data_IF_672430056311
#
_entry.id   IF_672430056311
#
_cell.length_a   1.000
_cell.length_b   1.000
_cell.length_c   1.000
_cell.angle_alpha   90.00
_cell.angle_beta   90.00
_cell.angle_gamma   90.00
#
_symmetry.space_group_name_H-M   'P 1'
#
loop_
_entity.id
_entity.type
_entity.pdbx_description
1 polymer ?
#
# COMPACT_ATOMS: atom_id res chain seq x y z
N UNK A 1 7.17 17.51 9.81
CA UNK A 1 8.67 17.09 9.11
C UNK A 1 7.82 16.34 8.02
N UNK A 2 7.96 15.04 8.20
CA UNK A 2 7.56 14.81 7.14
C UNK A 2 6.61 14.50 5.82
N UNK A 3 5.66 15.60 5.77
CA UNK A 3 5.05 16.38 5.16
C UNK A 3 5.85 17.18 3.83
N UNK A 4 7.29 17.93 5.38
CA UNK A 4 7.62 18.79 4.44
C UNK A 4 8.62 18.44 3.34
N UNK A 5 9.02 16.92 3.51
CA UNK A 5 10.13 15.97 3.20
C UNK A 5 8.91 15.92 1.82
N UNK A 6 8.07 15.03 1.79
CA UNK A 6 7.16 14.97 0.51
C UNK A 6 6.53 16.31 -0.11
N UNK A 7 6.76 17.55 0.48
CA UNK A 7 6.31 18.23 -0.33
C UNK A 7 8.03 18.67 -1.15
N UNK A 8 8.99 18.20 -1.03
CA UNK A 8 9.98 18.14 -1.19
C UNK A 8 10.65 17.85 -2.42
N UNK A 9 10.10 16.05 -2.08
CA UNK A 9 10.41 15.03 -3.09
C UNK A 9 9.44 14.58 -4.38
N UNK A 10 7.76 15.22 -3.78
CA UNK A 10 6.71 15.81 -4.83
C UNK A 10 7.52 16.96 -5.79
N UNK A 11 8.47 17.48 -5.48
CA UNK A 11 8.93 18.61 -6.54
C UNK A 11 9.88 17.59 -7.74
N UNK A 12 10.50 16.81 -7.41
CA UNK A 12 11.17 16.05 -7.74
C UNK A 12 10.85 14.42 -8.58
N UNK A 13 9.91 14.24 -8.50
CA UNK A 13 9.73 12.80 -8.90
C UNK A 13 10.10 12.72 -10.34
N UNK A 14 10.60 13.75 -11.10
CA UNK A 14 11.53 13.77 -12.18
C UNK A 14 12.44 12.69 -12.36
N UNK A 15 12.80 12.43 -11.70
CA UNK A 15 14.02 11.26 -11.34
C UNK A 15 14.11 10.26 -12.09
N UNK A 16 15.16 10.06 -13.31
CA UNK A 16 14.83 9.52 -14.35
C UNK A 16 15.26 8.30 -14.01
N UNK A 17 13.80 7.00 -13.99
CA UNK A 17 13.86 5.72 -13.41
C UNK A 17 15.18 4.51 -13.85
N UNK A 18 15.92 5.17 -14.91
CA UNK A 18 16.96 4.67 -16.27
C UNK A 18 18.53 4.59 -14.85
N UNK A 19 17.94 6.10 -14.12
CA UNK A 19 19.44 6.37 -13.80
C UNK A 19 19.06 5.34 -12.12
N UNK A 20 18.25 5.26 -11.44
CA UNK A 20 18.28 4.64 -10.66
C UNK A 20 18.82 3.07 -10.89
N UNK A 21 18.13 2.55 -11.64
CA UNK A 21 18.21 0.99 -12.06
C UNK A 21 19.56 0.78 -12.22
N UNK A 22 20.12 1.86 -13.55
CA UNK A 22 21.60 1.68 -13.77
C UNK A 22 22.92 1.77 -12.43
N UNK A 23 22.32 2.88 -11.72
CA UNK A 23 23.04 3.07 -10.49
C UNK A 23 23.06 1.59 -9.86
N UNK A 24 21.94 0.88 -9.42
CA UNK A 24 21.83 -0.13 -8.56
C UNK A 24 22.59 -1.13 -9.25
N UNK A 25 22.37 -1.02 -10.34
CA UNK A 25 23.04 -2.26 -11.19
C UNK A 25 24.70 -2.47 -11.37
N UNK A 26 25.15 -1.07 -11.49
CA UNK A 26 26.96 -0.48 -11.15
C UNK A 26 27.35 -1.26 -9.56
N UNK A 27 26.13 -0.47 -8.62
CA UNK A 27 26.30 -0.94 -7.18
C UNK A 27 26.69 -2.68 -6.64
N UNK A 28 26.15 -3.12 -7.36
CA UNK A 28 25.43 -4.58 -7.19
C UNK A 28 27.13 -5.23 -8.26
N UNK A 29 27.29 -4.83 -9.16
CA UNK A 29 28.26 -5.33 -10.08
C UNK A 29 29.65 -5.08 -9.24
N UNK A 30 29.52 -4.28 -8.71
CA UNK A 30 31.32 -3.66 -7.46
C UNK A 30 30.73 -4.16 -6.26
N UNK A 31 30.22 -5.09 -6.10
CA UNK A 31 29.60 -5.68 -4.64
C UNK A 31 29.23 -4.66 -3.81
N UNK A 32 28.95 -3.59 -3.87
CA UNK A 32 28.17 -2.54 -2.63
C UNK A 32 27.04 -3.14 -2.32
N UNK A 33 26.59 -3.91 -1.86
CA UNK A 33 24.94 -4.76 -1.35
C UNK A 33 24.41 -3.51 -0.71
N UNK A 34 25.28 -2.70 0.03
CA UNK A 34 24.05 -2.12 1.32
C UNK A 34 23.53 -0.53 0.61
N UNK A 35 24.68 0.25 -0.47
CA UNK A 35 23.75 0.79 -1.56
C UNK A 35 23.20 0.61 -2.16
N UNK A 36 23.24 -0.71 -3.18
CA UNK A 36 22.38 -1.56 -3.69
C UNK A 36 20.82 -1.45 -3.22
N UNK A 37 21.03 -1.92 -2.51
CA UNK A 37 19.73 -2.24 -1.36
C UNK A 37 18.58 -1.31 -0.89
N UNK A 38 20.00 0.36 -0.83
CA UNK A 38 19.09 1.42 -0.59
C UNK A 38 18.77 1.92 -1.90
N UNK A 39 19.10 2.25 -2.85
CA UNK A 39 19.19 2.45 -4.43
C UNK A 39 17.46 1.63 -4.98
N UNK A 40 17.27 -0.09 -4.61
CA UNK A 40 16.08 -0.52 -4.61
C UNK A 40 15.03 0.08 -3.53
N UNK A 41 15.25 0.23 -2.49
CA UNK A 41 14.20 0.39 -1.18
C UNK A 41 13.80 2.52 -2.09
N UNK A 42 14.84 3.30 -2.28
CA UNK A 42 14.33 4.62 -2.74
C UNK A 42 13.39 3.98 -4.09
N UNK A 43 13.50 2.99 -5.42
CA UNK A 43 12.61 2.33 -6.45
C UNK A 43 11.12 2.16 -5.90
N UNK A 44 11.45 1.06 -4.76
CA UNK A 44 10.25 0.65 -4.16
C UNK A 44 9.32 2.02 -3.83
N UNK A 45 10.02 2.91 -2.93
CA UNK A 45 9.15 4.21 -2.24
C UNK A 45 8.31 5.04 -3.08
N UNK A 46 9.53 5.18 -4.59
CA UNK A 46 8.71 5.70 -5.74
C UNK A 46 7.87 5.15 -6.20
N UNK A 47 7.52 3.44 -6.36
CA UNK A 47 6.97 3.01 -7.26
C UNK A 47 5.62 3.27 -6.33
N UNK A 48 5.31 2.91 -4.78
CA UNK A 48 4.25 3.16 -3.94
C UNK A 48 3.62 4.50 -3.97
N UNK A 49 4.62 5.50 -4.14
CA UNK A 49 3.74 6.84 -4.48
C UNK A 49 3.14 7.03 -5.72
N UNK A 50 3.54 6.59 -6.64
CA UNK A 50 2.86 6.75 -8.32
C UNK A 50 1.94 5.89 -8.40
N UNK A 51 1.33 4.55 -7.03
CA UNK A 51 0.53 3.58 -7.15
C UNK A 51 0.93 2.55 -8.41
N UNK A 52 2.04 1.84 -8.49
CA UNK A 52 2.66 0.59 -9.38
C UNK A 52 3.01 -0.01 -8.30
N UNK A 53 2.05 -1.02 -7.93
CA UNK A 53 2.11 -1.77 -6.43
C UNK A 53 3.00 -2.79 -7.13
N UNK A 54 2.24 -3.63 -8.45
CA UNK A 54 2.73 -4.84 -8.79
C UNK A 54 4.47 -4.68 -8.84
N UNK A 55 4.71 -3.60 -9.63
CA UNK A 55 6.05 -3.22 -9.83
C UNK A 55 7.04 -3.30 -8.08
N UNK A 56 6.64 -2.45 -7.27
CA UNK A 56 7.30 -2.50 -5.93
C UNK A 56 7.20 -3.56 -5.19
N UNK A 57 6.25 -4.76 -5.29
CA UNK A 57 6.53 -5.74 -4.92
C UNK A 57 6.95 -6.77 -5.14
N UNK A 58 7.09 -6.76 -6.89
CA UNK A 58 8.53 -7.30 -7.48
C UNK A 58 9.51 -7.06 -7.16
N UNK A 59 10.16 -5.57 -7.28
CA UNK A 59 11.73 -5.15 -6.74
C UNK A 59 11.85 -5.20 -5.28
N UNK A 60 10.77 -5.14 -4.44
CA UNK A 60 11.07 -5.46 -2.97
C UNK A 60 11.45 -7.18 -2.81
N UNK A 61 10.57 -7.85 -3.43
CA UNK A 61 11.15 -9.24 -3.49
C UNK A 61 12.61 -9.54 -3.91
N UNK A 62 12.85 -8.68 -4.93
CA UNK A 62 14.40 -9.05 -5.39
C UNK A 62 15.44 -8.29 -4.09
N UNK A 63 14.69 -7.48 -2.86
CA UNK A 63 15.90 -7.53 -1.48
C UNK A 63 16.52 -8.24 -1.20
N UNK A 64 17.35 -8.36 -0.33
CA UNK A 64 17.68 -9.21 0.44
C UNK A 64 17.43 -8.15 1.97
N UNK A 65 16.91 -8.11 2.58
CA UNK A 65 16.51 -7.45 4.26
C UNK A 65 17.82 -7.82 4.89
N UNK A 66 18.78 -9.11 4.83
CA UNK A 66 19.12 -9.55 6.45
C UNK A 66 20.56 -8.68 6.54
N UNK A 67 21.21 -8.08 5.15
CA UNK A 67 22.64 -7.28 5.75
C UNK A 67 22.23 -5.91 6.02
N UNK A 68 21.03 -5.56 6.20
CA UNK A 68 20.26 -4.25 6.37
C UNK A 68 21.00 -3.50 8.12
N UNK A 69 21.21 -2.55 7.70
CA UNK A 69 21.53 -1.78 8.82
C UNK A 69 20.20 -1.55 10.12
N UNK A 70 19.73 -1.32 11.28
CA UNK A 70 18.32 -1.17 11.78
C UNK A 70 17.08 -0.48 11.18
N UNK A 71 18.01 1.08 10.71
CA UNK A 71 17.17 2.41 10.14
C UNK A 71 16.73 1.76 8.84
N UNK A 72 17.58 0.92 7.80
CA UNK A 72 17.48 0.66 6.69
C UNK A 72 16.16 -0.51 6.69
N UNK A 73 16.36 -1.34 8.08
CA UNK A 73 15.86 -2.48 7.49
C UNK A 73 13.85 -2.15 8.58
N UNK A 74 14.20 -1.07 9.32
CA UNK A 74 12.73 -0.72 9.66
C UNK A 74 12.01 0.41 8.28
N UNK A 75 12.89 1.02 7.37
CA UNK A 75 12.44 1.30 6.19
C UNK A 75 11.69 0.27 5.30
N UNK A 76 12.53 -0.81 5.23
CA UNK A 76 12.20 -2.11 4.16
C UNK A 76 10.55 -2.65 4.94
N UNK A 77 10.71 -2.69 6.27
CA UNK A 77 9.07 -3.26 6.77
C UNK A 77 8.31 -2.18 6.40
N UNK A 78 8.27 -1.11 6.25
CA UNK A 78 8.05 -0.21 6.17
C UNK A 78 6.79 -0.08 5.04
N UNK A 79 8.12 -0.20 3.85
CA UNK A 79 7.70 -1.05 2.56
C UNK A 79 6.37 -1.92 2.30
N UNK A 80 7.15 -3.42 2.89
CA UNK A 80 6.29 -4.34 2.91
C UNK A 80 5.12 -3.83 3.41
N UNK A 81 5.00 -3.27 5.00
CA UNK A 81 3.46 -2.98 5.65
C UNK A 81 2.82 -1.95 4.84
N UNK A 82 3.55 -1.01 3.57
CA UNK A 82 2.92 -0.42 2.85
C UNK A 82 2.34 -0.77 1.49
N UNK A 83 2.61 -1.78 1.03
CA UNK A 83 2.41 -2.52 0.08
C UNK A 83 0.95 -3.62 0.53
N UNK A 84 1.21 -4.30 1.63
CA UNK A 84 0.48 -5.45 2.16
C UNK A 84 -0.98 -4.52 2.46
N UNK A 85 -0.88 -3.59 2.95
CA UNK A 85 -1.97 -2.40 3.13
C UNK A 85 -2.85 -2.27 2.21
N UNK A 86 -2.57 -1.65 0.76
CA UNK A 86 -2.64 -1.30 -0.60
C UNK A 86 -3.23 -2.65 -1.17
N UNK A 87 -2.92 -3.77 -0.46
CA UNK A 87 -3.02 -5.13 -1.05
C UNK A 87 -4.32 -5.19 -0.56
N UNK A 88 -4.71 -4.57 0.65
CA UNK A 88 -6.25 -5.12 2.07
C UNK A 88 -5.81 -6.21 3.21
N UNK A 89 -4.38 -6.70 2.76
CA UNK A 89 -3.61 -7.92 3.71
C UNK A 89 -3.78 -7.36 4.72
N UNK A 90 -4.55 -7.43 5.86
CA UNK A 90 -3.84 -6.99 7.02
C UNK A 90 -3.07 -7.54 7.85
N UNK A 91 -3.28 -8.98 8.09
CA UNK A 91 -2.30 -9.83 8.64
C UNK A 91 -0.76 -9.62 8.31
N UNK A 92 -0.45 -9.93 7.09
CA UNK A 92 0.93 -9.17 6.82
C UNK A 92 1.23 -7.87 6.86
N UNK A 93 0.46 -6.89 7.11
CA UNK A 93 0.72 -5.36 7.03
C UNK A 93 1.24 -5.19 8.77
N UNK A 94 0.36 -5.70 9.65
CA UNK A 94 0.42 -5.85 11.15
C UNK A 94 1.58 -6.70 11.37
N UNK A 95 2.08 -7.44 11.35
CA UNK A 95 3.79 -8.39 10.94
C UNK A 95 4.44 -7.38 10.82
N UNK A 96 4.90 -7.19 9.73
CA UNK A 96 5.12 -6.03 9.26
C UNK A 96 5.96 -4.71 9.99
N UNK A 97 4.98 -4.32 10.07
CA UNK A 97 4.83 -3.21 11.24
C UNK A 97 5.53 -3.24 12.12
N UNK A 98 5.46 -4.04 13.19
CA UNK A 98 5.78 -4.98 14.11
C UNK A 98 7.37 -5.15 13.99
N UNK A 99 7.63 -5.71 12.87
CA UNK A 99 9.32 -6.04 12.98
C UNK A 99 9.81 -4.51 12.05
N UNK A 100 8.67 -3.63 11.83
CA UNK A 100 9.54 -2.01 11.49
C UNK A 100 9.90 -1.07 12.68
N UNK A 101 9.07 -1.59 13.96
CA UNK A 101 9.12 -0.71 15.04
C UNK A 101 10.21 -1.61 15.84
N UNK A 102 10.13 -2.99 15.59
CA UNK A 102 11.57 -3.35 16.24
C UNK A 102 12.62 -2.89 15.93
N UNK A 103 12.78 -2.64 14.39
CA UNK A 103 14.11 -2.09 14.19
C UNK A 103 14.33 -0.50 13.95
N UNK A 104 13.41 0.05 14.21
CA UNK A 104 13.07 1.78 14.61
C UNK A 104 13.85 1.88 15.98
N UNK A 105 13.15 1.10 16.86
CA UNK A 105 13.80 1.25 18.24
C UNK A 105 15.09 0.98 18.48
N UNK A 106 15.90 -0.40 17.70
CA UNK A 106 16.88 -0.66 17.91
C UNK A 106 18.01 0.70 16.87
N UNK A 107 17.27 1.23 15.94
CA UNK A 107 18.28 2.66 15.50
C UNK A 107 18.34 3.50 16.10
N UNK A 108 17.19 3.89 16.66
CA UNK A 108 17.09 5.00 18.13
C UNK A 108 16.47 5.97 17.14
N UNK A 109 15.86 6.43 16.20
CA UNK A 109 15.46 7.32 15.48
C UNK A 109 14.18 7.91 15.52
N UNK A 110 13.71 8.94 16.16
CA UNK A 110 12.69 9.25 16.74
C UNK A 110 11.63 9.47 15.51
N UNK A 111 11.89 10.47 14.31
CA UNK A 111 11.21 10.55 13.27
C UNK A 111 11.17 9.18 12.87
N UNK A 112 11.67 8.02 12.51
CA UNK A 112 11.18 6.60 11.89
C UNK A 112 10.44 5.62 12.85
N UNK A 113 10.70 6.19 14.12
CA UNK A 113 9.83 5.40 15.26
C UNK A 113 8.26 6.36 14.92
N UNK A 114 7.96 7.80 15.31
CA UNK A 114 6.95 8.29 14.64
C UNK A 114 6.36 7.62 13.55
N UNK A 115 6.93 7.39 12.45
CA UNK A 115 6.50 6.65 11.02
C UNK A 115 5.78 5.47 11.48
N UNK A 116 6.44 4.86 11.80
CA UNK A 116 6.03 3.34 12.23
C UNK A 116 4.73 3.13 12.95
N UNK A 117 4.47 4.15 13.89
CA UNK A 117 3.51 4.14 15.12
C UNK A 117 2.29 5.28 14.44
N UNK A 118 2.51 5.91 13.13
CA UNK A 118 1.18 6.88 12.17
C UNK A 118 1.09 5.67 11.71
N UNK A 119 1.70 4.60 11.09
CA UNK A 119 1.46 3.64 9.93
C UNK A 119 0.63 2.67 10.89
N UNK A 120 1.03 2.21 11.90
CA UNK A 120 0.16 1.91 12.49
C UNK A 120 -1.35 1.68 12.97
N UNK A 121 -1.32 3.54 13.47
CA UNK A 121 -2.52 3.67 13.58
C UNK A 121 -3.80 3.62 12.55
N UNK A 122 -2.89 3.83 11.17
CA UNK A 122 -3.80 3.75 10.08
C UNK A 122 -4.59 2.75 9.55
N UNK A 123 -3.90 1.16 10.41
CA UNK A 123 -4.68 0.10 10.77
C UNK A 123 -5.86 0.09 12.12
N UNK A 124 -5.85 1.19 12.71
CA UNK A 124 -7.05 1.27 13.63
C UNK A 124 -7.94 2.23 13.26
N UNK A 125 -8.04 2.49 12.60
CA UNK A 125 -8.90 4.14 11.82
C UNK A 125 -9.85 3.17 11.02
N UNK A 126 -10.99 3.48 10.59
CA UNK A 126 -11.90 3.59 9.33
C UNK A 126 -11.06 3.56 7.85
N UNK A 127 -11.04 2.55 7.34
CA UNK A 127 -10.19 2.52 6.41
C UNK A 127 -11.73 2.75 4.44
N UNK A 128 -12.97 2.03 5.14
CA UNK A 128 -14.14 2.35 4.14
C UNK A 128 -14.87 2.45 4.89
N UNK A 129 -16.33 2.94 4.26
CA UNK A 129 -17.51 2.84 4.63
C UNK A 129 -18.81 1.52 4.12
N UNK A 130 -18.96 0.90 4.56
CA UNK A 130 -20.29 -0.02 3.96
C UNK A 130 -21.53 0.51 3.74
N UNK A 131 -22.25 0.50 2.28
CA UNK A 131 -23.68 1.14 1.99
C UNK A 131 -24.29 -0.02 1.78
N UNK A 132 -25.13 -0.42 2.67
CA UNK A 132 -25.98 -1.42 2.92
C UNK A 132 -27.19 -1.07 3.32
N UNK A 133 -28.62 -1.38 2.42
CA UNK A 133 -29.99 -1.03 3.20
C UNK A 133 -30.43 0.03 3.51
N UNK A 134 -29.54 0.85 2.80
CA UNK A 134 -29.95 2.83 3.37
C UNK A 134 -28.79 3.23 4.43
N UNK A 135 -28.57 1.90 5.17
CA UNK A 135 -27.45 2.59 6.27
C UNK A 135 -25.80 2.56 5.89
N UNK A 136 -24.91 3.84 5.97
CA UNK A 136 -23.73 3.72 6.14
C UNK A 136 -23.21 3.62 7.30
N UNK A 137 -21.87 1.98 7.21
CA UNK A 137 -21.25 1.92 8.50
C UNK A 137 -19.39 2.08 8.33
N UNK A 138 -18.75 2.74 8.82
CA UNK A 138 -17.64 2.38 8.69
C UNK A 138 -17.16 1.12 9.13
N UNK A 139 -15.67 0.30 8.22
CA UNK A 139 -15.27 -0.29 8.53
C UNK A 139 -13.86 -0.20 8.49
N UNK A 140 -13.04 -0.87 9.51
CA UNK A 140 -11.92 -1.57 9.81
C UNK A 140 -11.61 -2.06 8.23
N UNK A 141 -9.68 -1.85 8.66
CA UNK A 141 -8.83 -2.68 7.20
C UNK A 141 -9.60 -4.09 6.88
N UNK A 142 -9.84 -5.24 8.53
CA UNK A 142 -9.90 -6.46 8.32
C UNK A 142 -11.37 -6.39 8.19
N UNK A 143 -12.48 -5.68 8.37
CA UNK A 143 -13.66 -5.82 7.92
C UNK A 143 -14.05 -5.38 6.29
N UNK A 144 -13.01 -4.84 5.94
CA UNK A 144 -12.49 -4.73 4.42
C UNK A 144 -12.20 -5.87 3.89
N UNK A 145 -11.03 -6.30 4.36
CA UNK A 145 -10.63 -7.78 4.41
C UNK A 145 -11.37 -8.89 3.52
N UNK A 146 -12.16 -8.89 4.80
CA UNK A 146 -13.17 -9.97 5.05
C UNK A 146 -14.46 -9.99 4.01
N UNK A 147 -14.66 -8.38 3.86
CA UNK A 147 -15.72 -8.84 2.98
C UNK A 147 -15.46 -8.46 1.77
N UNK A 148 -14.41 -8.31 1.50
CA UNK A 148 -14.10 -8.63 -0.07
C UNK A 148 -13.57 -10.41 -0.38
N UNK A 149 -13.44 -11.06 0.64
CA UNK A 149 -13.37 -12.32 0.52
C UNK A 149 -14.56 -13.07 0.76
N UNK A 150 -15.57 -12.44 1.14
CA UNK A 150 -17.40 -13.22 1.53
C UNK A 150 -17.62 -13.45 0.19
N UNK A 151 -18.83 -14.08 -0.39
CA UNK A 151 -19.44 -14.35 -1.19
C UNK A 151 -20.31 -13.25 -1.39
N UNK A 152 -20.26 -11.98 -1.04
CA UNK A 152 -21.15 -11.10 -1.57
C UNK A 152 -20.94 -10.23 -2.33
N UNK A 153 -21.97 -9.58 -3.12
CA UNK A 153 -21.29 -8.70 -4.36
C UNK A 153 -21.00 -7.49 -3.86
N UNK A 154 -20.15 -7.07 -4.01
CA UNK A 154 -19.36 -5.76 -3.99
C UNK A 154 -19.23 -5.22 -4.80
N UNK A 155 -19.69 -3.40 -4.74
CA UNK A 155 -19.68 -2.47 -5.84
C UNK A 155 -18.18 -1.80 -5.02
N UNK A 156 -16.99 -1.75 -5.29
CA UNK A 156 -15.60 -1.16 -4.54
C UNK A 156 -15.80 -0.27 -5.43
N UNK A 157 -16.09 1.45 -4.51
CA UNK A 157 -16.02 2.46 -5.01
C UNK A 157 -14.42 2.67 -5.56
N UNK A 158 -13.46 2.41 -4.60
CA UNK A 158 -12.01 2.46 -4.10
C UNK A 158 -11.41 2.64 -5.84
N UNK A 159 -11.90 1.11 -6.10
CA UNK A 159 -11.40 0.94 -7.16
C UNK A 159 -11.89 0.46 -8.39
N UNK A 160 -13.08 1.20 -8.59
CA UNK A 160 -14.21 1.41 -9.05
C UNK A 160 -14.33 -0.35 -10.25
N UNK A 161 -14.67 -0.96 -9.41
CA UNK A 161 -15.17 -2.89 -10.01
C UNK A 161 -16.29 -3.48 -9.09
N UNK A 162 -16.60 -4.17 -9.38
CA UNK A 162 -17.80 -5.11 -9.35
C UNK A 162 -16.99 -6.99 -8.94
N UNK A 163 -17.28 -7.07 -7.87
CA UNK A 163 -16.33 -8.49 -7.59
C UNK A 163 -17.61 -9.32 -6.65
N UNK A 164 -17.64 -10.70 -6.80
CA UNK A 164 -18.62 -11.70 -6.57
C UNK A 164 -18.31 -12.73 -6.59
N UNK A 165 -18.06 -13.83 -5.89
CA UNK A 165 -18.19 -15.52 -6.37
C UNK A 165 -16.50 -15.82 -7.04
N UNK A 166 -15.34 -14.84 -6.20
CA UNK A 166 -14.14 -15.28 -6.69
C UNK A 166 -14.03 -14.33 -8.08
N UNK A 167 -14.74 -13.90 -8.81
CA UNK A 167 -15.07 -13.19 -10.20
C UNK A 167 -14.87 -11.49 -9.46
N UNK A 168 -13.90 -10.46 -10.33
CA UNK A 168 -13.59 -9.33 -10.32
C UNK A 168 -13.75 -8.64 -11.95
N UNK A 169 -14.36 -7.69 -11.93
CA UNK A 169 -14.77 -6.77 -13.13
C UNK A 169 -14.15 -5.46 -12.70
N UNK A 170 -13.48 -5.12 -13.78
CA UNK A 170 -12.91 -3.47 -13.59
C UNK A 170 -13.76 -2.97 -14.29
N UNK A 171 -14.21 -1.76 -13.81
CA UNK A 171 -14.97 -0.83 -14.46
C UNK A 171 -14.91 0.10 -13.90
N UNK A 172 -13.22 0.69 -14.40
CA UNK A 172 -12.14 2.34 -14.20
C UNK A 172 -12.40 2.84 -15.46
N UNK A 173 -12.55 2.22 -16.77
CA UNK A 173 -12.50 2.76 -17.68
C UNK A 173 -14.21 2.92 -18.42
N UNK A 174 -15.06 2.63 -17.67
CA UNK A 174 -16.37 2.97 -17.50
C UNK A 174 -17.81 3.31 -16.72
N UNK A 175 -17.80 4.58 -16.51
CA UNK A 175 -18.11 5.46 -15.75
C UNK A 175 -19.26 4.93 -15.33
N UNK A 176 -19.99 5.38 -16.64
CA UNK A 176 -21.57 5.36 -16.70
C UNK A 176 -21.48 3.68 -16.02
N UNK A 177 -21.23 2.65 -16.40
CA UNK A 177 -21.72 1.59 -15.68
C UNK A 177 -21.68 1.11 -14.43
N UNK A 178 -20.55 1.88 -14.26
CA UNK A 178 -19.86 2.19 -12.57
C UNK A 178 -21.28 2.47 -11.87
N UNK A 179 -21.74 3.60 -12.50
CA UNK A 179 -22.37 4.57 -11.44
C UNK A 179 -23.65 3.62 -11.31
N UNK A 180 -24.29 2.98 -12.47
CA UNK A 180 -25.18 1.91 -12.79
C UNK A 180 -25.41 1.33 -11.53
N UNK A 181 -24.29 0.57 -11.34
CA UNK A 181 -23.74 -0.83 -10.50
C UNK A 181 -23.91 -0.22 -9.15
N UNK A 182 -23.39 0.94 -9.24
CA UNK A 182 -23.40 1.73 -7.83
C UNK A 182 -24.90 2.19 -6.92
N UNK A 183 -25.20 2.71 -8.11
CA UNK A 183 -27.14 2.89 -7.41
C UNK A 183 -27.77 1.92 -7.21
N UNK A 184 -27.81 0.87 -8.34
CA UNK A 184 -28.30 -0.37 -8.04
C UNK A 184 -27.41 -0.76 -6.53
N UNK A 185 -26.73 -1.21 -6.36
CA UNK A 185 -26.31 -2.12 -5.34
C UNK A 185 -26.59 -0.90 -3.67
N UNK A 186 -26.97 0.22 -3.85
CA UNK A 186 -27.10 1.22 -2.71
C UNK A 186 -28.74 0.93 -2.29
N UNK A 187 -29.57 0.84 -3.69
CA UNK A 187 -30.93 0.61 -3.21
C UNK A 187 -31.59 -0.96 -2.84
N UNK A 188 -30.99 -2.01 -3.36
CA UNK A 188 -30.35 -3.22 -2.66
C UNK A 188 -31.30 -3.37 -1.38
N UNK A 189 -32.33 -3.82 -0.90
CA UNK A 189 -33.19 -5.28 -1.86
C UNK A 189 -34.29 -4.45 -2.89
N UNK A 190 -33.92 -3.14 -2.61
CA UNK A 190 -35.87 -2.46 -3.45
C UNK A 190 -34.69 -2.20 -4.94
N UNK A 191 -35.98 -1.44 -5.41
CA UNK A 191 -35.78 -0.61 -6.82
C UNK A 191 -35.07 1.03 -7.05
N UNK A 192 -34.64 0.98 -8.39
CA UNK A 192 -34.05 2.26 -8.58
C UNK A 192 -35.19 3.04 -9.65
N UNK A 193 -35.79 4.37 -9.25
CA UNK A 193 -36.86 4.74 -10.09
C UNK A 193 -35.80 5.63 -10.75
#
# INVERSE_FOLDING_TARGET
VAEAEIALVSRDLGWPAKALDAARAALEKHGDRLNAAHAGHLKVRRLLLIGRLDEAEHVLAGLDPAPLPPAARAAHELAVAGIAMRRLRTRPARAALEWARHAARIAGIPGLIAEVESASQALETPAARLIARGREQPLLFEEVEALQGSPALVVDAFRYAVRGGGVTISLASRPVLFALARTLAEAWPGDVS
#
